data_IF_154912821124
#
_entry.id   IF_154912821124
#
_cell.length_a   1.000
_cell.length_b   1.000
_cell.length_c   1.000
_cell.angle_alpha   90.00
_cell.angle_beta   90.00
_cell.angle_gamma   90.00
#
_symmetry.space_group_name_H-M   'P 1'
#
loop_
_entity.id
_entity.type
_entity.pdbx_description
1 polymer ?
#
# COMPACT_ATOMS: atom_id res chain seq x y z
N UNK A 1 13.48 -4.11 -18.03
CA UNK A 1 12.48 -4.25 -17.14
C UNK A 1 12.23 -3.85 -15.90
N UNK A 2 11.78 -2.27 -15.82
CA UNK A 2 11.49 -2.19 -14.29
C UNK A 2 10.91 -3.18 -13.39
N UNK A 3 11.12 -3.54 -12.51
CA UNK A 3 10.20 -4.50 -11.68
C UNK A 3 9.08 -3.50 -10.59
N UNK A 4 7.90 -2.95 -10.62
CA UNK A 4 6.74 -2.41 -10.44
C UNK A 4 5.76 -3.11 -9.11
N UNK A 5 5.46 -2.86 -8.18
CA UNK A 5 4.66 -3.27 -7.21
C UNK A 5 3.04 -2.02 -7.51
N UNK A 6 1.62 -2.71 -8.02
CA UNK A 6 0.65 -2.00 -7.73
C UNK A 6 0.37 -2.26 -6.36
N UNK A 7 -0.12 -1.34 -5.44
CA UNK A 7 -0.98 -1.34 -4.41
C UNK A 7 -2.65 -0.84 -5.13
N UNK A 8 -3.62 -1.44 -4.18
CA UNK A 8 -4.68 -1.18 -4.31
C UNK A 8 -5.65 -1.26 -3.41
N UNK A 9 -6.43 -0.47 -3.24
CA UNK A 9 -7.72 -0.50 -2.32
C UNK A 9 -8.82 -0.18 -2.77
N UNK A 10 -9.62 -0.75 -2.17
CA UNK A 10 -11.26 -0.55 -1.95
C UNK A 10 -12.13 -0.73 -0.99
N UNK A 11 -12.33 0.81 -0.65
CA UNK A 11 -13.29 0.98 0.65
C UNK A 11 -14.67 1.31 0.00
N UNK A 12 -15.74 0.61 1.09
CA UNK A 12 -17.20 0.21 0.62
C UNK A 12 -17.23 1.68 0.89
N UNK A 13 -18.30 1.80 -0.12
CA UNK A 13 -18.87 3.36 -1.02
C UNK A 13 -18.39 4.03 -1.80
N UNK A 14 -17.24 3.82 -2.34
CA UNK A 14 -16.12 4.55 -2.98
C UNK A 14 -16.84 3.93 -4.79
N UNK A 15 -16.54 4.71 -5.59
CA UNK A 15 -16.84 4.68 -7.24
C UNK A 15 -15.98 3.53 -7.33
N UNK A 16 -14.87 3.71 -7.38
CA UNK A 16 -13.41 2.79 -7.38
C UNK A 16 -12.15 2.74 -6.80
N UNK A 17 -11.66 1.57 -7.05
CA UNK A 17 -10.64 1.73 -6.09
C UNK A 17 -9.70 2.48 -6.03
N UNK A 18 -9.12 3.24 -5.04
CA UNK A 18 -7.70 3.77 -5.05
C UNK A 18 -6.28 2.80 -5.83
N UNK A 19 -5.78 3.28 -6.88
CA UNK A 19 -4.85 2.20 -7.16
C UNK A 19 -3.51 3.53 -7.20
N UNK A 20 -2.50 2.93 -7.34
CA UNK A 20 -0.92 3.36 -6.76
C UNK A 20 0.36 2.51 -7.55
N UNK A 21 0.70 2.82 -8.14
CA UNK A 21 1.60 1.80 -8.97
C UNK A 21 3.59 2.32 -8.84
N UNK A 22 4.20 1.84 -7.86
CA UNK A 22 5.81 2.07 -7.57
C UNK A 22 6.61 1.23 -8.39
N UNK A 23 7.68 1.70 -8.62
CA UNK A 23 8.84 1.08 -9.45
C UNK A 23 9.37 0.59 -7.54
N UNK A 24 10.58 -0.63 -7.66
CA UNK A 24 11.00 -0.95 -6.62
C UNK A 24 12.02 -0.20 -6.13
N UNK A 25 12.58 0.81 -6.99
CA UNK A 25 13.63 1.94 -5.84
C UNK A 25 12.72 2.68 -5.48
N UNK A 26 11.30 2.97 -5.76
CA UNK A 26 10.56 4.42 -4.79
C UNK A 26 10.61 3.68 -4.11
N UNK A 27 10.11 2.27 -4.03
CA UNK A 27 9.79 1.76 -2.71
C UNK A 27 11.20 1.20 -1.48
N UNK A 28 12.51 1.56 -2.01
CA UNK A 28 14.06 1.37 -1.62
C UNK A 28 13.71 -0.34 -1.48
N UNK A 29 13.33 -1.07 -2.24
CA UNK A 29 13.62 -2.70 -2.35
C UNK A 29 14.60 -2.66 -3.69
N UNK A 30 15.19 -3.74 -3.16
CA UNK A 30 16.54 -4.33 -4.12
C UNK A 30 15.84 -5.97 -4.55
N UNK A 31 16.27 -5.85 -5.60
CA UNK A 31 16.12 -7.16 -6.91
C UNK A 31 17.10 -8.56 -5.94
N UNK A 32 17.78 -8.09 -5.25
CA UNK A 32 18.70 -9.12 -4.85
C UNK A 32 18.16 -9.62 -3.73
N UNK A 33 16.92 -8.96 -2.91
CA UNK A 33 16.49 -9.61 -1.86
C UNK A 33 16.05 -10.97 -2.34
N UNK A 34 15.88 -11.75 -1.03
CA UNK A 34 14.91 -12.86 -1.26
C UNK A 34 13.45 -13.04 -1.70
N UNK A 35 12.63 -13.38 -2.26
CA UNK A 35 11.20 -13.55 -2.20
C UNK A 35 10.19 -13.21 -0.75
N UNK A 36 10.89 -14.01 0.18
CA UNK A 36 10.24 -13.25 1.31
C UNK A 36 10.42 -12.50 2.17
N UNK A 37 11.84 -12.44 2.08
CA UNK A 37 12.34 -10.78 2.45
C UNK A 37 11.45 -9.20 1.45
N UNK A 38 11.32 -9.54 0.18
CA UNK A 38 10.64 -8.35 -0.82
C UNK A 38 9.05 -9.11 -0.30
N UNK A 39 8.72 -10.08 -0.29
CA UNK A 39 7.05 -9.81 0.19
C UNK A 39 6.70 -9.69 1.60
N UNK A 40 7.95 -9.93 2.89
CA UNK A 40 7.46 -9.06 4.21
C UNK A 40 7.90 -7.57 4.03
N UNK A 41 8.83 -6.73 3.48
CA UNK A 41 8.85 -5.78 3.31
C UNK A 41 8.05 -4.92 2.30
N UNK A 42 7.27 -5.65 0.98
CA UNK A 42 6.19 -4.86 0.31
C UNK A 42 4.96 -4.82 0.93
N UNK A 43 4.67 -5.98 1.76
CA UNK A 43 3.07 -6.01 2.89
C UNK A 43 3.33 -5.22 4.22
N UNK A 44 4.44 -4.88 5.07
CA UNK A 44 4.79 -3.68 5.76
C UNK A 44 4.34 -2.04 4.89
N UNK A 45 5.11 -2.08 4.10
CA UNK A 45 4.80 -0.61 2.73
C UNK A 45 3.19 -0.32 2.68
N UNK A 46 2.17 -1.70 2.28
CA UNK A 46 1.40 -1.67 1.99
C UNK A 46 0.18 -1.41 2.62
N UNK A 47 0.65 -2.12 4.26
CA UNK A 47 -0.05 -1.67 5.46
C UNK A 47 -0.11 0.18 5.65
N UNK A 48 1.30 0.60 5.98
CA UNK A 48 1.58 2.11 6.22
C UNK A 48 0.83 2.95 4.75
N UNK A 49 1.05 2.46 3.84
CA UNK A 49 -0.13 3.05 2.65
C UNK A 49 -1.32 2.97 2.72
N UNK A 50 -2.10 1.76 3.35
CA UNK A 50 -3.43 1.82 3.39
C UNK A 50 -3.68 2.63 4.47
N UNK A 51 -3.16 3.01 5.85
CA UNK A 51 -3.28 3.65 6.59
C UNK A 51 -2.90 5.16 6.36
N UNK A 52 -2.17 5.16 5.58
CA UNK A 52 -2.11 6.71 4.91
C UNK A 52 -3.59 7.39 4.12
N UNK A 53 -4.13 6.49 4.17
CA UNK A 53 -5.64 7.15 2.97
C UNK A 53 -6.69 7.16 3.67
N UNK A 54 -6.35 6.33 5.04
CA UNK A 54 -7.88 6.01 5.98
C UNK A 54 -7.77 7.06 7.08
N UNK A 55 -8.51 7.81 7.19
CA UNK A 55 -9.14 8.66 8.13
C UNK A 55 -10.21 8.73 8.67
N UNK A 56 -10.69 8.21 10.19
CA UNK A 56 -11.64 8.28 10.94
C UNK A 56 -11.98 8.88 12.28
N UNK A 57 -13.64 9.49 12.23
CA UNK A 57 -13.57 10.35 13.26
C UNK A 57 -15.05 9.73 13.73
N UNK A 58 -14.88 9.91 15.06
CA UNK A 58 -16.15 9.63 15.80
C UNK A 58 -16.45 10.71 16.80
N UNK A 59 -18.07 10.91 17.06
CA UNK A 59 -18.71 11.62 17.66
C UNK A 59 -19.64 11.18 18.79
N UNK A 60 -19.49 11.82 20.08
CA UNK A 60 -20.47 10.62 21.05
C UNK A 60 -21.47 12.13 21.19
N UNK A 61 -22.64 11.79 21.29
CA UNK A 61 -23.56 12.61 21.41
C UNK A 61 -24.50 12.58 23.13
N UNK A 62 -24.81 13.53 23.62
CA UNK A 62 -25.08 13.67 25.23
C UNK A 62 -26.29 14.37 24.45
#
# INVERSE_FOLDING_TARGET
MNQTVTFSMQVKGMSSPLTETFTLEELSLHKQMSTEELENRVDAIFQTWVWSHISFSRTINH
#
